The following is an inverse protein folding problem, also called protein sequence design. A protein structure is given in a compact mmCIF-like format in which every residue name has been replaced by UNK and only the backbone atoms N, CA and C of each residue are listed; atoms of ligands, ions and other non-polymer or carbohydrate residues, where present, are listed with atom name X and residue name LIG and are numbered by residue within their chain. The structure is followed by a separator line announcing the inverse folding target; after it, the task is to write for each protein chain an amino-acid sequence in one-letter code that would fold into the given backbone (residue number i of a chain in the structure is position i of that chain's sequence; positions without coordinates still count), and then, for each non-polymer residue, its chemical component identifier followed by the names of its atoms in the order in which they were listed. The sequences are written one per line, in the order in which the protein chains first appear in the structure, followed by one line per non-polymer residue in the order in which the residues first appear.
data_IF_976281890658
#
_entry.id   IF_976281890658
#
_cell.length_a   1.000
_cell.length_b   1.000
_cell.length_c   1.000
_cell.angle_alpha   90.00
_cell.angle_beta   90.00
_cell.angle_gamma   90.00
#
_symmetry.space_group_name_H-M   'P 1'
#
loop_
_entity.id
_entity.type
_entity.pdbx_description
1 polymer ?
#
# COMPACT_ATOMS: atom_id res chain seq x y z
N UNK A 1 7.70 -15.99 -4.61
CA UNK A 1 6.45 -15.37 -4.23
C UNK A 1 5.89 -16.65 -4.51
N UNK A 2 4.45 -17.03 -4.15
CA UNK A 2 3.19 -17.83 -4.72
C UNK A 2 2.55 -16.48 -5.79
N UNK A 3 2.47 -16.89 -7.41
CA UNK A 3 1.59 -16.64 -7.86
C UNK A 3 -0.06 -15.94 -6.77
N UNK A 4 -0.59 -16.46 -6.53
CA UNK A 4 -1.89 -16.48 -5.41
C UNK A 4 -1.71 -15.30 -4.22
N UNK A 5 -0.66 -14.76 -4.11
CA UNK A 5 0.00 -13.98 -3.32
C UNK A 5 -0.48 -12.27 -3.82
N UNK A 6 0.30 -12.59 -5.49
CA UNK A 6 0.08 -11.05 -6.35
C UNK A 6 -1.26 -10.80 -6.67
N UNK A 7 -2.80 -11.98 -7.00
CA UNK A 7 -3.44 -12.04 -7.24
C UNK A 7 -4.21 -11.21 -5.73
N UNK A 8 -4.03 -11.83 -4.60
CA UNK A 8 -4.74 -11.42 -3.64
C UNK A 8 -4.41 -9.82 -3.36
N UNK A 9 -2.90 -9.89 -3.55
CA UNK A 9 -2.49 -8.20 -3.21
C UNK A 9 -2.78 -7.78 -3.99
N UNK A 10 -3.11 -7.83 -5.43
CA UNK A 10 -3.77 -6.52 -6.44
C UNK A 10 -5.74 -6.47 -6.06
N UNK A 11 -6.26 -7.75 -5.78
CA UNK A 11 -7.27 -7.72 -5.10
C UNK A 11 -7.85 -6.68 -3.87
N UNK A 12 -7.10 -6.79 -3.09
CA UNK A 12 -6.96 -5.80 -1.74
C UNK A 12 -6.57 -4.59 -1.98
N UNK A 13 -5.87 -4.39 -3.38
CA UNK A 13 -5.92 -2.70 -3.16
C UNK A 13 -6.93 -2.20 -3.97
N UNK A 14 -7.90 -3.16 -5.00
CA UNK A 14 -8.63 -2.55 -5.23
C UNK A 14 -9.81 -2.37 -4.56
N UNK A 15 -9.46 -3.44 -3.23
CA UNK A 15 -11.02 -2.42 -2.35
C UNK A 15 -10.96 -1.59 -1.74
N UNK A 16 -9.16 -1.90 -1.49
CA UNK A 16 -8.92 -0.38 -0.57
C UNK A 16 -8.99 1.42 -1.28
N UNK A 17 -9.11 0.97 -2.62
CA UNK A 17 -9.73 1.76 -3.38
C UNK A 17 -11.50 2.15 -3.51
N UNK A 18 -12.02 1.46 -3.02
CA UNK A 18 -13.39 1.62 -2.67
C UNK A 18 -13.86 1.85 -1.54
N UNK A 19 -12.79 1.89 -0.68
CA UNK A 19 -12.72 1.85 0.89
C UNK A 19 -12.50 3.39 0.67
N UNK A 20 -11.41 3.94 0.03
CA UNK A 20 -10.84 5.21 -0.01
C UNK A 20 -11.97 5.90 -0.46
N UNK A 21 -12.77 5.82 -1.36
CA UNK A 21 -13.59 6.40 -2.59
C UNK A 21 -15.12 6.50 -1.23
N UNK A 22 -15.30 5.21 -0.72
CA UNK A 22 -16.78 5.12 0.20
C UNK A 22 -16.47 6.11 1.03
N UNK A 23 -15.18 6.33 2.17
CA UNK A 23 -15.13 6.99 3.55
C UNK A 23 -15.01 8.59 2.67
N UNK A 24 -14.64 9.11 1.82
CA UNK A 24 -14.63 10.42 0.99
C UNK A 24 -16.00 11.03 0.78
N UNK A 25 -16.56 9.96 -0.11
CA UNK A 25 -17.93 10.11 -0.60
C UNK A 25 -18.86 10.13 1.21
N UNK A 26 -18.70 9.54 2.32
CA UNK A 26 -18.95 9.86 3.43
C UNK A 26 -18.65 10.74 4.13
N UNK A 27 -17.38 11.36 4.39
CA UNK A 27 -17.17 12.24 4.94
C UNK A 27 -17.69 13.73 4.30
N UNK A 28 -17.40 14.41 2.99
CA UNK A 28 -17.11 14.93 2.04
C UNK A 28 -18.65 15.38 1.74
N UNK A 29 -18.97 14.13 1.21
CA UNK A 29 -20.71 14.36 0.71
C UNK A 29 -21.46 14.00 1.76
N UNK A 30 -21.95 13.46 3.33
CA UNK A 30 -22.90 13.33 4.01
C UNK A 30 -22.54 14.34 5.14
N UNK A 31 -20.89 14.57 5.54
CA UNK A 31 -20.40 15.24 6.55
C UNK A 31 -20.01 16.68 6.45
N UNK A 32 -19.76 16.77 4.99
CA UNK A 32 -19.86 18.18 4.90
C UNK A 32 -18.36 18.67 5.46
N UNK A 33 -17.50 17.46 5.14
CA UNK A 33 -15.80 17.77 5.47
C UNK A 33 -15.21 18.37 4.60
N UNK A 34 -14.08 19.24 4.80
CA UNK A 34 -13.18 19.74 3.56
C UNK A 34 -12.62 18.38 2.93
N UNK A 35 -13.12 18.92 1.44
CA UNK A 35 -11.72 17.87 0.76
C UNK A 35 -10.53 17.42 0.95
N UNK A 36 -9.97 18.50 1.60
CA UNK A 36 -8.10 18.10 1.99
C UNK A 36 -8.47 17.46 3.10
N UNK A 37 -9.26 17.59 4.09
CA UNK A 37 -9.20 17.08 5.30
C UNK A 37 -9.95 15.65 5.16
N UNK A 38 -10.87 15.36 4.76
CA UNK A 38 -11.98 14.31 4.03
C UNK A 38 -10.99 13.22 3.02
N UNK A 39 -10.06 13.85 2.29
CA UNK A 39 -9.05 12.70 1.29
C UNK A 39 -7.92 12.48 2.32
N UNK A 40 -7.23 13.37 3.22
CA UNK A 40 -6.50 12.41 4.00
C UNK A 40 -6.80 11.37 4.95
N UNK A 41 -8.00 11.53 5.81
CA UNK A 41 -8.71 10.63 6.67
C UNK A 41 -9.11 9.58 5.69
N UNK A 42 -9.47 9.34 4.17
CA UNK A 42 -9.93 8.44 3.38
C UNK A 42 -8.43 7.79 2.93
N UNK A 43 -7.26 8.41 2.43
CA UNK A 43 -6.49 7.85 2.13
C UNK A 43 -5.73 7.36 3.55
N UNK A 44 -5.80 7.39 4.84
CA UNK A 44 -5.31 6.88 5.73
C UNK A 44 -6.32 5.22 6.09
N UNK A 45 -7.58 5.83 6.01
CA UNK A 45 -8.57 4.32 6.23
C UNK A 45 -8.04 3.36 5.44
N UNK A 46 -7.78 4.47 3.83
CA UNK A 46 -7.57 2.64 2.92
C UNK A 46 -6.09 2.42 2.85
N UNK A 47 -5.24 2.77 3.70
CA UNK A 47 -4.10 2.54 4.20
C UNK A 47 -4.35 1.12 5.24
N UNK A 48 -4.97 1.75 5.77
CA UNK A 48 -5.25 0.89 7.80
C UNK A 48 -5.85 -0.36 6.61
N UNK A 49 -7.19 -0.53 5.91
CA UNK A 49 -7.28 -1.51 5.34
C UNK A 49 -6.84 -2.63 4.86
N UNK A 50 -6.22 -2.36 4.15
CA UNK A 50 -5.38 -2.94 3.22
C UNK A 50 -3.72 -3.33 4.14
N UNK A 51 -3.21 -2.53 5.19
CA UNK A 51 -2.47 -2.89 6.05
C UNK A 51 -3.40 -4.16 6.53
N UNK A 52 -4.11 -3.74 7.20
CA UNK A 52 -4.63 -5.46 7.83
C UNK A 52 -5.14 -6.45 7.44
N UNK A 53 -5.46 -6.19 6.40
CA UNK A 53 -5.82 -7.39 5.92
C UNK A 53 -4.15 -8.18 5.15
N UNK A 54 -3.68 -7.58 4.92
CA UNK A 54 -2.03 -7.86 4.82
C UNK A 54 -1.41 -8.97 5.80
N UNK A 55 -1.69 -8.26 7.01
CA UNK A 55 -1.23 -8.64 8.22
C UNK A 55 -1.59 -9.62 8.56
N UNK A 56 -3.37 -9.67 8.78
CA UNK A 56 -4.41 -10.88 8.84
C UNK A 56 -4.66 -12.07 7.75
N UNK A 57 -4.73 -12.19 6.71
CA UNK A 57 -4.85 -12.72 5.95
C UNK A 57 -3.65 -13.02 4.74
N UNK A 58 -3.00 -12.62 4.27
CA UNK A 58 -2.03 -12.67 3.38
C UNK A 58 -0.67 -13.05 3.75
N UNK A 59 -0.21 -12.62 4.89
CA UNK A 59 1.30 -13.05 5.86
C UNK A 59 1.02 -13.55 7.60
N UNK A 60 -0.38 -13.85 7.45
CA UNK A 60 -1.04 -14.51 8.85
C UNK A 60 0.71 -15.31 9.60
N UNK A 61 0.80 -16.10 8.69
CA UNK A 61 2.11 -17.44 9.19
C UNK A 61 3.24 -16.77 9.17
N UNK A 62 3.49 -15.62 9.11
CA UNK A 62 4.82 -14.29 9.71
C UNK A 62 4.43 -13.49 10.52
N UNK A 63 3.79 -13.40 11.25
CA UNK A 63 3.41 -12.31 12.29
C UNK A 63 2.99 -12.55 13.85
N UNK A 64 3.59 -12.01 14.78
CA UNK A 64 3.31 -12.48 15.85
C UNK A 64 1.47 -12.27 16.74
N UNK A 65 0.77 -11.58 15.98
CA UNK A 65 -0.77 -11.11 16.20
C UNK A 65 -0.87 -10.52 17.94
N UNK A 66 0.38 -9.63 18.13
CA UNK A 66 0.66 -8.62 18.95
C UNK A 66 0.19 -7.19 18.47
N UNK A 67 -0.43 -6.15 19.35
CA UNK A 67 -0.64 -5.19 19.18
C UNK A 67 0.67 -4.42 18.99
N UNK A 68 2.24 -4.82 19.50
CA UNK A 68 3.35 -4.15 19.46
C UNK A 68 3.60 -4.33 17.54
N UNK A 69 3.59 -5.32 17.64
CA UNK A 69 3.90 -6.00 16.02
C UNK A 69 3.19 -5.50 15.12
N UNK A 70 2.18 -5.03 15.39
CA UNK A 70 0.66 -4.75 14.44
C UNK A 70 1.35 -3.18 14.23
N UNK A 71 1.44 -2.62 14.90
CA UNK A 71 1.59 -0.77 15.18
C UNK A 71 3.66 -0.66 14.47
N UNK A 72 4.36 -1.54 14.76
CA UNK A 72 5.60 -1.44 14.57
C UNK A 72 5.21 -1.75 12.69
N UNK A 73 4.48 -2.65 12.13
CA UNK A 73 5.01 -3.25 10.78
C UNK A 73 3.59 -1.89 9.97
N UNK A 74 3.28 -1.43 10.87
CA UNK A 74 1.93 -0.12 9.85
C UNK A 74 3.03 0.42 9.68
N UNK A 75 3.67 1.04 10.61
CA UNK A 75 4.57 2.23 10.68
C UNK A 75 5.88 1.95 9.25
N UNK A 76 6.22 0.43 9.16
CA UNK A 76 7.18 0.56 8.65
C UNK A 76 6.36 0.15 7.07
N UNK A 77 5.41 -0.27 7.00
CA UNK A 77 4.46 -0.40 5.43
C UNK A 77 4.24 1.02 5.31
N UNK A 78 3.72 1.89 5.93
CA UNK A 78 3.38 3.24 5.49
C UNK A 78 4.76 4.21 5.14
N UNK A 79 5.80 3.69 5.93
CA UNK A 79 6.92 4.54 5.46
C UNK A 79 7.51 3.83 3.94
N UNK A 80 7.39 2.49 3.62
CA UNK A 80 8.06 2.08 2.45
C UNK A 80 6.67 2.16 1.53
N UNK A 81 5.28 2.33 1.73
CA UNK A 81 4.64 2.44 0.52
C UNK A 81 5.05 4.26 -0.06
N UNK A 82 4.89 4.95 0.83
CA UNK A 82 5.16 6.02 0.65
C UNK A 82 6.56 6.48 0.21
N UNK A 83 7.33 5.90 0.66
CA UNK A 83 8.98 6.12 0.07
C UNK A 83 8.93 5.46 -1.46
N UNK A 84 8.30 4.38 -1.55
CA UNK A 84 7.74 4.09 -3.06
C UNK A 84 6.91 4.66 -3.74
N UNK A 85 5.90 5.45 -3.16
CA UNK A 85 5.01 5.89 -4.30
C UNK A 85 5.89 7.67 -4.21
N UNK A 86 6.90 8.28 -3.45
CA UNK A 86 7.60 9.32 -3.70
C UNK A 86 8.55 9.00 -4.70
N UNK A 87 9.15 7.70 -4.78
CA UNK A 87 10.69 7.87 -5.33
C UNK A 87 10.23 7.07 -7.11
N UNK A 88 9.11 6.24 -6.90
CA UNK A 88 8.60 5.65 -8.67
C UNK A 88 7.58 6.51 -8.64
N UNK A 89 6.35 6.64 -8.32
CA UNK A 89 5.38 7.32 -8.87
C UNK A 89 5.72 9.03 -9.14
N UNK A 90 6.21 9.64 -8.45
CA UNK A 90 6.82 11.05 -8.54
C UNK A 90 7.94 10.88 -9.53
N UNK A 91 8.75 10.39 -9.70
CA UNK A 91 9.92 10.47 -10.73
C UNK A 91 9.44 10.01 -12.08
N UNK A 92 8.58 8.86 -12.07
CA UNK A 92 7.96 8.71 -13.76
C UNK A 92 7.18 9.67 -13.85
N UNK A 93 6.58 10.48 -12.87
CA UNK A 93 5.31 11.85 -13.38
C UNK A 93 6.07 12.74 -14.04
N UNK A 94 7.55 13.29 -13.17
CA UNK A 94 8.37 14.28 -13.21
C UNK A 94 9.05 14.07 -14.36
N UNK A 95 9.53 12.90 -14.82
CA UNK A 95 10.10 12.24 -15.84
C UNK A 95 9.81 12.90 -16.94
N UNK A 96 7.85 12.13 -17.12
CA UNK A 96 7.45 11.61 -18.50
C UNK A 96 6.53 13.37 -18.85
N UNK A 97 6.22 14.03 -17.59
CA UNK A 97 5.72 15.14 -17.87
C UNK A 97 6.95 16.57 -18.75
N UNK A 98 7.76 16.40 -17.75
CA UNK A 98 9.02 17.53 -18.16
C UNK A 98 9.82 16.92 -19.49
N UNK A 99 10.00 16.05 -19.66
CA UNK A 99 10.75 15.54 -20.96
C UNK A 99 9.99 15.14 -22.27
N UNK A 100 8.54 14.53 -21.76
CA UNK A 100 8.33 13.74 -23.13
C UNK A 100 6.69 14.56 -23.27
N UNK A 101 5.91 15.74 -22.46
CA UNK A 101 4.83 16.92 -22.33
C UNK A 101 3.72 16.00 -22.56
N UNK A 102 3.98 14.46 -21.87
CA UNK A 102 3.12 13.69 -21.38
C UNK A 102 1.85 14.36 -20.95
N UNK A 103 0.76 14.22 -21.27
CA UNK A 103 -0.63 14.48 -20.33
C UNK A 103 -0.65 13.93 -19.10
N UNK A 104 -0.64 14.75 -17.99
CA UNK A 104 -0.22 14.25 -16.91
C UNK A 104 -1.07 13.20 -15.92
N UNK A 105 -2.77 13.16 -16.88
CA UNK A 105 -3.36 11.85 -16.60
C UNK A 105 -3.14 10.48 -17.09
N UNK A 106 -1.96 10.25 -17.64
CA UNK A 106 -1.45 9.34 -18.50
C UNK A 106 0.29 8.74 -17.77
N UNK A 107 0.67 9.90 -17.42
CA UNK A 107 1.84 9.70 -16.63
C UNK A 107 1.62 9.18 -15.21
N UNK A 108 0.56 9.66 -14.68
CA UNK A 108 -0.25 9.13 -13.06
C UNK A 108 -0.16 7.95 -13.33
N UNK A 109 -1.37 7.75 -14.51
CA UNK A 109 -1.63 6.20 -14.66
C UNK A 109 -0.33 4.90 -14.75
N UNK A 110 0.67 5.60 -15.91
CA UNK A 110 1.54 4.78 -16.00
C UNK A 110 3.02 5.05 -14.68
N UNK A 111 2.65 5.52 -14.30
CA UNK A 111 3.52 5.34 -12.73
C UNK A 111 3.06 4.89 -11.74
N UNK A 112 1.27 4.35 -11.60
CA UNK A 112 0.53 3.29 -10.70
C UNK A 112 0.81 1.86 -10.97
N UNK A 113 1.48 1.80 -12.12
CA UNK A 113 2.08 0.19 -12.83
C UNK A 113 2.51 -0.36 -11.75
N UNK A 114 3.96 -0.18 -11.84
CA UNK A 114 5.15 -0.34 -11.48
C UNK A 114 5.55 0.26 -10.10
N UNK A 115 4.99 0.63 -9.64
CA UNK A 115 4.57 1.12 -7.92
C UNK A 115 4.28 -0.08 -7.28
N UNK A 116 2.98 -0.53 -7.45
CA UNK A 116 2.72 -1.71 -6.61
C UNK A 116 3.95 -2.98 -6.76
N UNK A 117 4.29 -3.25 -8.25
CA UNK A 117 5.20 -4.49 -8.23
C UNK A 117 6.24 -4.18 -7.28
N UNK A 118 6.88 -3.36 -7.42
CA UNK A 118 7.97 -2.35 -6.10
C UNK A 118 7.32 -2.93 -4.86
N UNK A 119 6.23 -2.38 -4.26
CA UNK A 119 5.64 -2.74 -3.01
C UNK A 119 5.10 -3.96 -2.47
N UNK A 120 5.35 -4.84 -3.83
CA UNK A 120 5.06 -6.24 -3.38
C UNK A 120 7.03 -6.95 -2.98
N UNK A 121 7.41 -6.67 -3.57
CA UNK A 121 8.92 -7.23 -3.44
C UNK A 121 9.08 -6.43 -2.27
N UNK A 122 9.01 -5.85 -2.08
CA UNK A 122 9.87 -4.88 -0.73
C UNK A 122 9.14 -5.47 0.06
N UNK A 123 7.89 -5.38 0.14
CA UNK A 123 6.93 -6.07 1.59
C UNK A 123 7.52 -7.35 1.99
N UNK A 124 7.42 -8.03 0.69
CA UNK A 124 7.54 -9.62 1.25
C UNK A 124 9.43 -9.99 1.63
N UNK A 125 10.17 -9.27 1.65
CA UNK A 125 11.74 -9.51 1.97
C UNK A 125 11.79 -8.33 2.97
N UNK A 126 11.33 -7.34 3.69
CA UNK A 126 11.67 -5.98 4.46
C UNK A 126 10.63 -6.16 5.63
N UNK A 127 9.13 -6.54 5.24
CA UNK A 127 8.42 -6.61 5.96
C UNK A 127 8.11 -7.90 6.36
N UNK A 128 7.40 -8.58 6.08
CA UNK A 128 7.28 -10.10 6.03
C UNK A 128 8.41 -11.08 5.73
N UNK A 129 9.79 -10.92 6.28
CA UNK A 129 10.88 -11.51 6.72
C UNK A 129 10.35 -13.08 6.79
N UNK A 130 10.79 -13.93 6.12
CA UNK A 130 10.45 -15.29 6.99
C UNK A 130 11.50 -15.37 8.31
N UNK A 131 10.98 -16.25 9.16
CA UNK A 131 11.85 -16.51 10.56
C UNK A 131 12.81 -17.00 9.79
N UNK A 132 13.94 -16.78 10.40
CA UNK A 132 15.38 -18.02 10.13
C UNK A 132 14.50 -19.38 10.88
N UNK A 133 14.52 -20.37 10.32
CA UNK A 133 14.39 -21.95 10.78
C UNK A 133 16.11 -21.94 11.36
N UNK A 134 15.75 -21.69 12.88
CA UNK A 134 17.14 -22.30 13.28
C UNK A 134 17.01 -23.86 13.08
N UNK A 135 18.18 -23.79 12.75
CA UNK A 135 18.73 -25.41 12.32
C UNK A 135 18.55 -26.21 14.09
N UNK A 136 17.43 -26.97 14.02
CA UNK A 136 17.27 -27.61 14.91
C UNK A 136 18.74 -28.82 14.60
N UNK A 137 19.76 -28.70 15.37
CA UNK A 137 21.02 -29.25 15.51
C UNK A 137 20.19 -30.17 16.54
N UNK A 138 19.62 -31.53 16.34
CA UNK A 138 19.24 -32.78 16.60
C UNK A 138 20.16 -34.18 16.38
#
# INVERSE_FOLDING_TARGET
MKFKSIIQFQFVAWLGTFVNLGTLWLLHGKFKIPVPIAGACAIEVAILHNFTWYYLHTWRDRVEHTLLDYFRRLWKYNLITAGIDFLINLGILWTLTHFLNFHYLLADILGMVPGPSSKIFVNDLIIFKKPKLESKNN
#
